data_IF_698731164576
#
_entry.id   IF_698731164576
#
_cell.length_a   1.000
_cell.length_b   1.000
_cell.length_c   1.000
_cell.angle_alpha   90.00
_cell.angle_beta   90.00
_cell.angle_gamma   90.00
#
_symmetry.space_group_name_H-M   'P 1'
#
loop_
_entity.id
_entity.type
_entity.pdbx_description
1 polymer ?
#
# COMPACT_ATOMS: atom_id res chain seq x y z
N UNK A 1 19.47 14.33 18.14
CA UNK A 1 20.05 13.76 16.89
C UNK A 1 18.74 12.71 16.21
N UNK A 2 18.12 13.12 14.81
CA UNK A 2 17.23 11.68 14.92
C UNK A 2 18.48 10.98 14.06
N UNK A 3 17.98 9.73 14.29
CA UNK A 3 18.89 8.34 13.65
C UNK A 3 18.98 8.60 12.09
N UNK A 4 20.24 8.48 11.49
CA UNK A 4 20.43 8.04 10.28
C UNK A 4 19.95 7.03 9.52
N UNK A 5 19.03 7.10 7.95
CA UNK A 5 18.78 6.03 7.41
C UNK A 5 19.61 6.01 6.54
N UNK A 6 19.77 4.45 6.22
CA UNK A 6 19.15 3.06 6.63
C UNK A 6 18.77 3.07 7.94
N UNK A 7 17.52 2.46 9.19
CA UNK A 7 17.74 1.88 10.54
C UNK A 7 18.73 0.72 10.57
N UNK A 8 19.42 0.64 11.46
CA UNK A 8 19.99 -1.08 11.97
C UNK A 8 18.84 -1.94 11.80
N UNK A 9 19.43 -3.27 11.91
CA UNK A 9 18.24 -4.28 10.94
C UNK A 9 18.02 -4.83 12.09
N UNK A 10 18.03 -4.53 14.03
CA UNK A 10 16.88 -4.87 14.92
C UNK A 10 16.79 -3.48 15.81
N UNK A 11 16.34 -2.50 14.86
CA UNK A 11 16.30 -1.09 15.49
C UNK A 11 14.97 -1.55 16.33
N UNK A 12 14.04 -1.93 15.95
CA UNK A 12 12.41 -2.52 15.76
C UNK A 12 12.61 -3.48 17.20
N UNK A 13 11.94 -3.24 18.61
CA UNK A 13 11.68 -4.75 19.43
C UNK A 13 10.40 -5.21 18.70
N UNK A 14 10.28 -6.51 18.05
CA UNK A 14 8.85 -6.68 17.86
C UNK A 14 8.56 -8.44 18.52
N UNK A 15 7.64 -7.82 19.53
CA UNK A 15 7.47 -9.21 20.33
C UNK A 15 6.33 -9.86 19.73
N UNK A 16 6.35 -11.23 19.99
CA UNK A 16 5.13 -12.04 19.51
C UNK A 16 4.29 -11.67 19.69
N UNK A 17 3.21 -11.15 18.61
CA UNK A 17 1.78 -11.33 18.26
C UNK A 17 1.05 -12.39 19.40
N UNK A 18 -0.20 -12.11 19.87
CA UNK A 18 -0.99 -13.54 20.34
C UNK A 18 -1.90 -13.93 18.99
N UNK A 19 -2.87 -14.65 19.23
CA UNK A 19 -3.44 -15.22 18.81
C UNK A 19 -4.79 -13.76 18.60
N UNK A 20 -5.13 -13.61 19.47
CA UNK A 20 -6.37 -12.56 19.15
C UNK A 20 -5.78 -11.36 17.93
N UNK A 21 -4.73 -10.59 18.59
CA UNK A 21 -3.67 -10.06 17.81
C UNK A 21 -4.16 -10.30 16.53
N UNK A 22 -3.33 -12.00 16.02
CA UNK A 22 -3.13 -11.75 14.57
C UNK A 22 -4.49 -12.11 13.93
N UNK A 23 -5.18 -12.61 14.57
CA UNK A 23 -6.93 -12.82 13.77
C UNK A 23 -7.34 -11.26 13.61
N UNK A 24 -7.04 -10.22 14.77
CA UNK A 24 -8.08 -8.89 14.38
C UNK A 24 -6.85 -8.19 13.42
N UNK A 25 -5.88 -8.45 13.33
CA UNK A 25 -5.06 -7.78 11.89
C UNK A 25 -5.26 -8.82 10.68
N UNK A 26 -5.76 -9.91 10.96
CA UNK A 26 -5.99 -10.20 9.41
C UNK A 26 -7.15 -10.18 8.77
N UNK A 27 -7.87 -9.80 9.92
CA UNK A 27 -9.47 -9.64 9.60
C UNK A 27 -9.36 -8.25 8.96
N UNK A 28 -8.86 -7.57 9.76
CA UNK A 28 -8.20 -6.23 9.31
C UNK A 28 -8.07 -5.69 7.76
N UNK A 29 -6.71 -6.77 7.86
CA UNK A 29 -6.25 -6.99 6.07
C UNK A 29 -7.33 -6.77 5.20
N UNK A 30 -8.23 -8.55 5.18
CA UNK A 30 -9.32 -9.03 4.67
C UNK A 30 -10.44 -7.79 4.44
N UNK A 31 -10.83 -7.05 5.21
CA UNK A 31 -11.67 -5.83 4.97
C UNK A 31 -11.53 -4.77 4.69
N UNK A 32 -10.06 -4.28 4.64
CA UNK A 32 -9.48 -3.05 3.91
C UNK A 32 -8.96 -3.23 2.33
N UNK A 33 -8.53 -5.03 1.77
CA UNK A 33 -8.62 -5.24 1.30
C UNK A 33 -9.82 -5.30 0.04
N UNK A 34 -11.15 -5.53 0.29
CA UNK A 34 -12.52 -5.51 -0.35
C UNK A 34 -12.93 -4.41 -0.25
N UNK A 35 -12.62 -3.15 0.65
CA UNK A 35 -13.24 -2.11 0.77
C UNK A 35 -12.56 -1.18 -0.26
N UNK A 36 -11.39 -1.26 -0.14
CA UNK A 36 -9.74 -1.00 -1.30
C UNK A 36 -10.81 -0.95 -2.85
N UNK A 37 -10.70 -2.56 -3.07
CA UNK A 37 -11.39 -2.79 -4.41
C UNK A 37 -12.90 -2.27 -4.15
N UNK A 38 -13.73 -1.93 -3.72
CA UNK A 38 -15.24 -1.06 -3.91
C UNK A 38 -15.01 0.20 -4.18
N UNK A 39 -14.11 0.83 -3.33
CA UNK A 39 -13.76 2.31 -3.34
C UNK A 39 -12.85 2.83 -4.64
N UNK A 40 -12.04 2.38 -5.25
CA UNK A 40 -11.44 2.14 -6.73
C UNK A 40 -12.03 1.81 -8.19
N UNK A 41 -13.00 1.64 -7.96
CA UNK A 41 -13.66 1.72 -9.43
C UNK A 41 -14.26 2.70 -9.31
N UNK A 42 -13.38 3.38 -10.80
CA UNK A 42 -13.19 4.81 -11.01
C UNK A 42 -15.05 4.95 -12.32
N UNK A 43 -15.83 3.94 -12.72
CA UNK A 43 -16.86 4.00 -13.42
C UNK A 43 -17.96 4.96 -12.24
N UNK A 44 -18.70 5.82 -12.89
CA UNK A 44 -19.61 6.94 -13.07
C UNK A 44 -20.68 6.75 -12.29
N UNK A 45 -20.90 5.01 -12.10
CA UNK A 45 -22.20 4.16 -11.79
C UNK A 45 -22.01 4.62 -10.10
N UNK A 46 -23.02 4.95 -9.55
CA UNK A 46 -22.45 5.91 -8.27
C UNK A 46 -22.97 4.71 -6.90
N UNK A 47 -22.23 3.50 -7.20
CA UNK A 47 -22.11 2.41 -6.32
C UNK A 47 -20.39 2.88 -5.28
N UNK A 48 -19.78 3.50 -6.01
CA UNK A 48 -18.27 3.38 -5.13
C UNK A 48 -18.66 4.55 -3.93
N UNK A 49 -18.15 4.20 -2.94
CA UNK A 49 -18.36 5.01 -1.47
C UNK A 49 -17.50 6.27 -1.41
N UNK A 50 -16.43 6.86 -2.62
CA UNK A 50 -15.65 7.45 -2.95
C UNK A 50 -16.26 8.56 -4.11
N UNK A 51 -16.28 9.53 -4.17
CA UNK A 51 -16.79 10.03 -5.22
C UNK A 51 -15.18 11.22 -6.31
N UNK A 52 -14.84 10.48 -7.57
CA UNK A 52 -13.75 10.83 -7.98
C UNK A 52 -13.91 11.85 -8.65
N UNK A 53 -12.89 12.65 -8.90
CA UNK A 53 -13.03 14.05 -9.75
C UNK A 53 -11.48 14.11 -10.36
N UNK A 54 -11.63 14.39 -11.46
CA UNK A 54 -9.98 14.42 -12.08
C UNK A 54 -9.38 15.86 -11.69
N UNK A 55 -8.20 15.43 -10.86
CA UNK A 55 -7.30 16.74 -10.61
C UNK A 55 -6.15 17.01 -10.95
N UNK A 56 -5.09 16.32 -12.17
CA UNK A 56 -4.32 16.59 -12.84
C UNK A 56 -4.56 15.25 -13.89
N UNK A 57 -3.75 15.39 -15.33
CA UNK A 57 -3.46 14.54 -16.17
C UNK A 57 -1.80 14.98 -16.47
N UNK A 58 -0.86 14.04 -16.12
CA UNK A 58 0.25 14.10 -16.57
C UNK A 58 1.22 12.75 -17.46
N UNK A 59 1.02 13.07 -18.64
CA UNK A 59 1.40 12.09 -19.52
C UNK A 59 0.14 10.77 -19.51
N UNK A 60 0.99 9.51 -19.25
CA UNK A 60 0.46 8.57 -19.16
C UNK A 60 0.06 7.94 -18.10
N UNK A 61 -0.28 9.46 -16.91
CA UNK A 61 -1.27 9.22 -15.24
C UNK A 61 -1.77 10.11 -15.68
N UNK A 62 -3.05 9.60 -14.94
CA UNK A 62 -4.24 10.58 -14.49
C UNK A 62 -4.59 10.35 -13.06
N UNK A 63 -4.78 11.77 -12.01
CA UNK A 63 -4.84 11.37 -10.78
C UNK A 63 -6.34 12.19 -10.93
N UNK A 64 -6.95 11.63 -10.17
CA UNK A 64 -8.34 11.78 -9.30
C UNK A 64 -8.27 12.11 -7.74
N UNK A 65 -9.09 13.15 -7.18
CA UNK A 65 -9.11 13.21 -6.03
C UNK A 65 -10.07 13.11 -5.66
N UNK A 66 -10.28 12.44 -4.98
CA UNK A 66 -11.92 11.93 -3.82
C UNK A 66 -12.12 13.10 -3.15
N UNK A 67 -13.48 13.12 -3.26
CA UNK A 67 -14.59 13.23 -2.06
C UNK A 67 -14.74 12.13 -0.80
N UNK A 68 -13.76 11.81 -0.09
CA UNK A 68 -14.39 10.68 1.05
C UNK A 68 -14.58 11.42 2.54
N UNK A 69 -15.89 11.00 2.51
CA UNK A 69 -16.74 11.89 3.72
C UNK A 69 -16.14 10.75 5.23
N UNK A 70 -15.50 9.40 4.86
CA UNK A 70 -14.53 8.62 6.15
C UNK A 70 -13.50 9.10 6.17
N UNK A 71 -12.78 10.18 5.71
CA UNK A 71 -11.54 10.33 5.89
C UNK A 71 -11.07 11.29 6.95
N UNK A 72 -10.15 11.44 7.89
CA UNK A 72 -10.10 11.78 9.17
C UNK A 72 -9.58 13.57 8.32
N UNK A 73 -9.93 14.56 9.54
CA UNK A 73 -9.96 16.03 8.93
C UNK A 73 -8.33 16.16 8.33
N UNK A 74 -8.55 17.04 7.53
CA UNK A 74 -6.79 17.04 6.52
C UNK A 74 -6.12 15.91 6.03
N UNK A 75 -7.31 14.84 5.95
CA UNK A 75 -6.41 14.19 4.85
C UNK A 75 -7.24 13.67 3.39
N UNK A 76 -6.69 13.74 2.91
CA UNK A 76 -6.98 13.93 1.11
C UNK A 76 -6.61 12.34 0.89
N UNK A 77 -7.70 11.77 -0.31
CA UNK A 77 -7.83 10.36 -1.18
C UNK A 77 -7.76 11.16 -2.53
N UNK A 78 -6.94 9.99 -2.69
CA UNK A 78 -5.93 10.34 -4.22
C UNK A 78 -6.16 8.97 -5.34
N UNK A 79 -6.46 8.69 -6.41
CA UNK A 79 -6.65 7.68 -6.77
C UNK A 79 -6.04 7.78 -8.50
N UNK A 80 -4.48 7.19 -8.53
CA UNK A 80 -3.81 7.13 -9.39
C UNK A 80 -4.05 6.13 -10.88
N UNK A 81 -4.25 6.21 -11.82
CA UNK A 81 -4.77 5.53 -13.15
C UNK A 81 -3.30 6.28 -14.34
N UNK A 82 -3.37 4.84 -14.25
CA UNK A 82 -2.17 4.58 -15.44
C UNK A 82 -2.06 3.34 -16.33
N UNK A 83 -1.60 3.71 -17.77
CA UNK A 83 -1.62 2.32 -18.42
C UNK A 83 -0.89 1.88 -18.94
N UNK A 84 -0.55 0.19 -18.01
CA UNK A 84 1.26 -0.45 -18.29
C UNK A 84 0.94 -1.82 -19.98
N UNK A 85 2.16 -1.61 -20.54
CA UNK A 85 1.99 -2.85 -21.11
C UNK A 85 3.01 -4.00 -20.60
N UNK A 86 2.44 -4.87 -19.12
CA UNK A 86 2.68 -5.30 -18.35
C UNK A 86 1.58 -6.28 -17.97
N UNK A 87 2.09 -8.07 -17.89
CA UNK A 87 1.07 -8.59 -17.15
C UNK A 87 0.50 -8.20 -15.48
N UNK A 88 -0.38 -8.96 -15.26
CA UNK A 88 -0.65 -8.35 -13.71
C UNK A 88 0.25 -9.21 -13.34
N UNK A 89 0.86 -10.52 -13.15
CA UNK A 89 1.71 -10.72 -12.26
C UNK A 89 3.14 -10.44 -12.02
N UNK A 90 3.69 -9.96 -13.70
CA UNK A 90 4.62 -8.65 -13.36
C UNK A 90 4.39 -7.49 -12.42
N UNK A 91 3.19 -6.73 -12.48
CA UNK A 91 2.85 -5.35 -12.07
C UNK A 91 3.03 -6.08 -10.58
N UNK A 92 2.01 -7.73 -9.98
CA UNK A 92 2.01 -7.97 -8.54
C UNK A 92 3.52 -8.37 -8.69
N UNK A 93 4.40 -9.06 -8.88
CA UNK A 93 5.65 -9.03 -8.48
C UNK A 93 6.73 -7.99 -8.21
N UNK A 94 6.13 -6.66 -9.29
CA UNK A 94 7.19 -5.32 -8.20
C UNK A 94 6.56 -4.99 -7.08
N UNK A 95 5.47 -5.12 -6.63
CA UNK A 95 4.97 -5.01 -4.88
C UNK A 95 5.20 -6.06 -4.14
N UNK A 96 5.75 -7.25 -4.74
CA UNK A 96 6.20 -8.48 -3.58
C UNK A 96 7.22 -8.53 -2.74
N UNK A 97 7.15 -7.16 -1.99
CA UNK A 97 8.33 -7.10 -1.20
C UNK A 97 8.12 -7.38 0.03
N UNK A 98 8.54 -8.98 0.32
CA UNK A 98 8.39 -10.07 1.33
C UNK A 98 9.82 -10.18 1.98
N UNK A 99 11.43 -9.55 1.64
CA UNK A 99 12.43 -9.98 1.87
C UNK A 99 13.55 -8.66 2.17
N UNK A 100 13.97 -8.41 2.30
CA UNK A 100 15.06 -7.53 2.79
C UNK A 100 15.96 -7.19 0.92
N UNK A 101 15.92 -7.98 0.65
CA UNK A 101 16.41 -8.30 -0.89
C UNK A 101 15.07 -7.26 -1.90
N UNK A 102 14.29 -7.80 -1.53
CA UNK A 102 12.80 -7.27 -2.53
C UNK A 102 12.16 -5.68 -2.32
N UNK A 103 12.50 -5.76 -0.46
CA UNK A 103 12.07 -4.41 -0.86
C UNK A 103 13.29 -3.27 -0.96
N UNK A 104 14.70 -3.76 -1.20
CA UNK A 104 15.61 -2.89 -1.54
C UNK A 104 15.68 -2.48 -3.33
N UNK A 105 15.17 -3.40 -3.58
CA UNK A 105 14.43 -3.31 -4.93
C UNK A 105 13.57 -2.17 -5.40
N UNK A 106 12.86 -2.76 -4.56
CA UNK A 106 11.32 -1.67 -4.98
C UNK A 106 11.23 -0.57 -3.94
N UNK A 107 12.22 -0.07 -3.20
CA UNK A 107 12.63 1.72 -3.01
C UNK A 107 14.02 1.92 -4.59
N UNK A 108 14.48 1.07 -4.91
CA UNK A 108 15.13 1.49 -6.36
C UNK A 108 14.59 1.75 -7.04
N UNK A 109 13.73 0.89 -7.87
CA UNK A 109 13.16 0.75 -9.01
C UNK A 109 11.49 2.04 -8.75
N UNK A 110 10.69 1.69 -7.95
CA UNK A 110 9.10 1.70 -7.81
C UNK A 110 8.81 3.19 -6.82
N UNK A 111 9.53 2.99 -5.71
CA UNK A 111 9.27 4.11 -4.62
C UNK A 111 10.57 4.79 -3.99
N UNK A 112 10.78 5.52 -5.22
CA UNK A 112 12.18 6.58 -4.57
C UNK A 112 11.88 7.42 -4.00
N UNK A 113 10.91 7.93 -3.55
CA UNK A 113 10.56 8.50 -2.11
C UNK A 113 10.74 8.16 -0.68
N UNK A 114 10.66 6.15 -0.77
CA UNK A 114 11.42 5.97 0.21
C UNK A 114 12.74 5.88 0.45
N UNK A 115 12.70 6.46 2.25
CA UNK A 115 14.00 6.77 2.94
C UNK A 115 14.83 5.56 3.34
N UNK A 116 13.86 4.84 3.46
CA UNK A 116 13.72 3.13 4.62
C UNK A 116 12.41 2.69 4.65
N UNK A 117 12.44 1.32 4.71
CA UNK A 117 11.35 0.23 4.83
C UNK A 117 12.07 -1.18 5.41
N UNK A 118 11.06 -1.29 6.55
CA UNK A 118 11.38 -2.66 7.59
C UNK A 118 10.50 -3.63 7.78
N UNK A 119 10.42 -4.66 7.59
CA UNK A 119 9.79 -5.36 7.93
C UNK A 119 9.44 -5.67 9.22
N UNK A 120 8.08 -5.88 9.88
CA UNK A 120 8.17 -5.57 11.56
C UNK A 120 7.45 -7.31 11.91
N UNK A 121 6.34 -7.15 11.53
CA UNK A 121 5.73 -9.13 11.05
C UNK A 121 5.08 -9.47 9.85
N UNK A 122 5.20 -10.94 10.13
CA UNK A 122 4.79 -11.61 8.81
C UNK A 122 3.44 -12.29 9.49
N UNK A 123 2.54 -12.35 8.62
CA UNK A 123 1.05 -12.92 9.47
C UNK A 123 0.75 -13.92 8.41
N UNK A 124 0.77 -13.56 7.20
CA UNK A 124 1.04 -15.06 5.88
C UNK A 124 1.73 -14.54 5.07
N UNK A 125 2.43 -15.60 5.06
CA UNK A 125 3.86 -15.54 3.70
C UNK A 125 2.94 -16.47 2.71
N UNK A 126 3.75 -15.73 1.04
CA UNK A 126 3.56 -16.55 0.19
C UNK A 126 3.52 -18.20 0.03
N UNK A 127 2.91 -18.89 -0.17
CA UNK A 127 3.24 -20.69 -0.19
C UNK A 127 2.38 -20.89 -2.00
N UNK A 128 2.83 -22.13 -1.97
CA UNK A 128 2.66 -22.88 -3.56
C UNK A 128 1.71 -22.48 -3.79
N UNK A 129 0.22 -22.76 -3.13
CA UNK A 129 -0.93 -22.67 -3.31
C UNK A 129 -1.36 -21.68 -3.54
N UNK A 130 -0.66 -20.73 -2.62
CA UNK A 130 -1.38 -18.83 -2.76
C UNK A 130 0.30 -18.35 -2.96
N UNK A 131 0.41 -18.28 -4.19
CA UNK A 131 2.25 -17.38 -3.78
C UNK A 131 2.24 -16.15 -4.28
N UNK A 132 1.13 -15.59 -4.07
CA UNK A 132 0.64 -13.70 -3.91
C UNK A 132 -0.21 -13.41 -2.70
N UNK A 133 -0.25 -14.39 -1.92
CA UNK A 133 -1.19 -13.88 -0.98
C UNK A 133 0.22 -13.85 0.09
N UNK A 134 0.32 -12.47 0.83
CA UNK A 134 1.02 -11.97 2.10
C UNK A 134 -0.15 -10.59 2.80
N UNK A 135 0.21 -11.40 4.05
CA UNK A 135 0.01 -9.87 4.75
C UNK A 135 0.94 -9.97 6.34
N UNK A 136 1.83 -8.63 6.44
CA UNK A 136 2.43 -8.50 7.04
C UNK A 136 2.98 -6.88 7.44
N UNK A 137 3.39 -6.74 8.29
CA UNK A 137 3.35 -5.22 8.54
C UNK A 137 4.71 -4.73 8.57
N UNK A 138 4.50 -3.37 7.85
CA UNK A 138 5.70 -2.76 7.75
C UNK A 138 6.20 -1.35 8.24
N UNK A 139 7.23 -1.16 8.71
CA UNK A 139 7.90 0.46 8.94
C UNK A 139 8.50 1.32 7.68
N UNK A 140 8.00 2.77 7.36
CA UNK A 140 8.75 3.10 5.75
C UNK A 140 8.79 4.27 6.57
N UNK A 141 10.32 5.34 6.24
CA UNK A 141 10.07 6.34 6.32
C UNK A 141 10.48 6.97 4.68
N UNK A 142 9.54 7.95 4.73
CA UNK A 142 9.63 8.67 2.84
C UNK A 142 9.85 9.97 3.16
N UNK A 143 10.53 10.54 2.20
CA UNK A 143 10.98 11.82 1.73
C UNK A 143 9.61 12.43 2.03
N UNK A 144 9.37 13.91 2.50
CA UNK A 144 8.00 14.77 2.23
C UNK A 144 9.21 15.99 1.36
N UNK A 145 8.16 16.31 0.24
CA UNK A 145 8.75 17.29 -0.60
C UNK A 145 9.23 19.07 0.02
N UNK A 146 10.03 19.41 0.02
CA UNK A 146 10.50 21.26 -0.47
C UNK A 146 11.33 21.20 1.47
N UNK A 147 10.51 21.89 2.03
CA UNK A 147 11.08 22.39 3.30
C UNK A 147 10.03 21.63 4.71
N UNK A 148 9.38 20.32 4.27
CA UNK A 148 8.34 20.01 4.84
C UNK A 148 9.39 18.82 5.54
N UNK A 149 9.41 18.21 6.87
CA UNK A 149 9.79 16.93 7.60
C UNK A 149 9.88 16.11 6.61
N UNK A 150 10.30 15.11 6.56
CA UNK A 150 10.44 13.49 6.39
C UNK A 150 8.98 12.75 7.37
N UNK A 151 8.53 12.18 6.81
CA UNK A 151 7.64 11.22 7.66
C UNK A 151 7.70 9.96 7.59
N UNK A 152 7.17 9.10 8.88
CA UNK A 152 7.56 7.75 8.91
C UNK A 152 6.43 7.41 9.24
N UNK A 153 5.72 5.84 9.13
CA UNK A 153 4.29 5.37 9.22
C UNK A 153 4.90 3.74 9.24
N UNK A 154 3.32 2.90 10.04
CA UNK A 154 3.67 1.80 10.51
C UNK A 154 2.01 1.60 9.09
N UNK A 155 2.18 0.63 8.63
CA UNK A 155 1.22 0.10 7.76
C UNK A 155 1.30 -1.27 7.58
N UNK A 156 -0.17 -1.88 7.38
CA UNK A 156 -0.92 -3.20 7.42
C UNK A 156 -0.80 -3.18 5.91
N UNK A 157 0.01 -4.23 5.21
CA UNK A 157 -0.08 -4.83 3.83
C UNK A 157 -0.35 -6.01 3.62
N UNK A 158 -1.51 -5.56 2.90
CA UNK A 158 -2.03 -7.28 1.94
C UNK A 158 -1.75 -6.95 0.40
N UNK A 159 -1.55 -8.32 0.09
CA UNK A 159 -1.29 -8.88 -1.29
C UNK A 159 -2.57 -9.64 -1.23
N UNK A 160 -3.23 -9.85 -2.52
CA UNK A 160 -4.21 -10.69 -2.81
C UNK A 160 -4.15 -10.71 -4.24
N UNK A 161 -4.87 -11.69 -5.00
CA UNK A 161 -5.30 -11.57 -6.07
C UNK A 161 -6.68 -12.84 -6.38
N UNK A 162 -7.45 -12.32 -5.70
CA UNK A 162 -9.07 -13.35 -6.15
C UNK A 162 -9.62 -12.99 -6.67
N UNK A 163 -9.02 -14.31 -7.36
CA UNK A 163 -10.23 -14.31 -8.93
C UNK A 163 -11.49 -14.73 -8.94
N UNK A 164 -12.18 -14.12 -7.81
CA UNK A 164 -13.41 -14.10 -7.54
C UNK A 164 -14.41 -12.66 -7.42
N UNK A 165 -13.07 -11.95 -7.43
CA UNK A 165 -13.55 -10.41 -7.66
C UNK A 165 -13.78 -10.43 -8.96
N UNK A 166 -14.79 -10.05 -9.44
CA UNK A 166 -14.78 -9.75 -11.00
C UNK A 166 -14.35 -8.49 -11.46
N UNK A 167 -13.73 -7.71 -10.94
CA UNK A 167 -13.16 -6.93 -11.38
C UNK A 167 -12.24 -7.11 -12.11
N UNK A 168 -11.75 -6.22 -12.81
CA UNK A 168 -10.31 -6.35 -13.53
C UNK A 168 -9.11 -5.82 -12.12
N UNK A 169 -8.23 -6.94 -12.03
CA UNK A 169 -7.28 -6.26 -10.96
C UNK A 169 -6.58 -5.85 -11.26
N UNK A 170 -7.06 -4.40 -9.97
CA UNK A 170 -6.51 -3.54 -9.68
C UNK A 170 -5.22 -3.69 -8.64
N UNK A 171 -4.28 -3.20 -8.74
CA UNK A 171 -3.55 -3.19 -7.59
C UNK A 171 -3.18 -1.69 -7.12
N UNK A 172 -4.04 -1.49 -5.72
CA UNK A 172 -4.47 -0.55 -5.79
C UNK A 172 -3.96 -0.17 -4.13
N UNK A 173 -2.54 0.81 -4.78
CA UNK A 173 -2.15 1.60 -2.91
C UNK A 173 -2.14 2.56 -2.59
N UNK A 174 -3.45 2.57 -1.45
CA UNK A 174 -4.06 3.64 -0.76
C UNK A 174 -2.48 4.05 -0.05
N UNK A 175 -1.71 5.03 -0.58
CA UNK A 175 -0.91 5.88 -0.12
C UNK A 175 -1.74 7.67 0.71
N UNK A 176 -2.21 7.13 1.54
CA UNK A 176 -2.65 8.28 2.33
C UNK A 176 -1.39 9.43 3.07
N UNK A 177 -1.06 10.29 1.69
CA UNK A 177 -0.46 11.14 2.19
C UNK A 177 -0.93 12.29 3.48
N UNK A 178 -0.27 12.31 4.63
CA UNK A 178 -0.70 13.05 5.07
C UNK A 178 -0.25 14.46 4.88
N UNK A 179 -0.79 15.67 4.97
CA UNK A 179 -0.37 16.83 4.83
C UNK A 179 -0.52 18.00 6.13
#
# INVERSE_FOLDING_TARGET
MAPSLPLPKNYFTCPPLNDMETEYLMDTARSNSIDIARTTVADNDKSGLIKWTLDCHDGEQTIYRGDDWDAPQGVQSFLGVFELKATLDEVAGLYACHTDDTMAEFRRSVAKNVLDMQQLYVLSAPSDDNPRHFVGIKWAAVASPGMVRHRDWVLLEVNVIDSTLSTPSSIVMKIATFV
#
